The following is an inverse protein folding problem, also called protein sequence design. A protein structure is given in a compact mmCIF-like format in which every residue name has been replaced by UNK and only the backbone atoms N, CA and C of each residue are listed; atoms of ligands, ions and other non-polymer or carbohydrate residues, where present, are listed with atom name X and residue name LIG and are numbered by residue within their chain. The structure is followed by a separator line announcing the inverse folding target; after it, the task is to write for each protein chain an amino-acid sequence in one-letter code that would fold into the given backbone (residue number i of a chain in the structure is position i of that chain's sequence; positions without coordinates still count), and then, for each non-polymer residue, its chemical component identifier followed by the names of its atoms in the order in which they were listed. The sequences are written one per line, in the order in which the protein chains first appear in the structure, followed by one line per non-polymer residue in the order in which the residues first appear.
data_IF_339848082038
#
_entry.id   IF_339848082038
#
_cell.length_a   1.000
_cell.length_b   1.000
_cell.length_c   1.000
_cell.angle_alpha   90.00
_cell.angle_beta   90.00
_cell.angle_gamma   90.00
#
_symmetry.space_group_name_H-M   'P 1'
#
loop_
_entity.id
_entity.type
_entity.pdbx_description
1 polymer ?
#
# COMPACT_ATOMS: atom_id res chain seq x y z
N UNK A 1 9.36 13.05 19.83
CA UNK A 1 9.11 11.38 19.65
C UNK A 1 8.82 10.39 20.29
N UNK A 2 7.69 9.39 20.29
CA UNK A 2 7.74 8.64 21.75
C UNK A 2 8.72 7.24 21.41
N UNK A 3 8.88 7.36 22.89
CA UNK A 3 10.28 6.02 22.86
C UNK A 3 9.81 4.62 22.00
N UNK A 4 8.61 4.40 22.44
CA UNK A 4 8.64 3.28 21.13
C UNK A 4 7.88 3.18 20.18
N UNK A 5 7.77 4.60 19.61
CA UNK A 5 7.97 4.68 17.71
C UNK A 5 9.82 4.51 17.72
N UNK A 6 10.42 5.15 18.12
CA UNK A 6 11.71 5.11 18.03
C UNK A 6 12.12 3.69 17.82
N UNK A 7 12.11 3.02 19.00
CA UNK A 7 12.28 1.41 19.13
C UNK A 7 11.51 0.55 17.83
N UNK A 8 10.80 0.62 17.66
CA UNK A 8 10.06 0.11 16.45
C UNK A 8 10.72 0.35 14.87
N UNK A 9 11.24 1.74 14.58
CA UNK A 9 12.08 1.83 13.84
C UNK A 9 13.06 1.19 13.56
N UNK A 10 14.29 1.26 14.58
CA UNK A 10 15.49 0.71 14.95
C UNK A 10 15.60 -0.59 14.90
N UNK A 11 13.94 -1.09 15.48
CA UNK A 11 14.24 -2.98 15.06
C UNK A 11 14.29 -3.05 13.55
N UNK A 12 13.23 -2.42 13.27
CA UNK A 12 13.25 -2.22 11.61
C UNK A 12 14.50 -2.15 10.47
N UNK A 13 14.80 -1.33 11.14
CA UNK A 13 16.32 -1.05 10.51
C UNK A 13 17.50 -2.30 10.04
N UNK A 14 17.38 -2.84 11.61
CA UNK A 14 18.18 -3.95 11.96
C UNK A 14 17.94 -4.89 11.04
N UNK A 15 16.58 -5.74 11.55
CA UNK A 15 16.09 -6.66 10.53
C UNK A 15 16.35 -6.35 8.98
N UNK A 16 16.54 -5.56 8.98
CA UNK A 16 16.27 -5.20 7.09
C UNK A 16 17.77 -5.16 6.30
N UNK A 17 18.33 -4.43 7.54
CA UNK A 17 20.28 -4.92 7.88
C UNK A 17 20.65 -5.93 8.01
N UNK A 18 20.27 -6.73 8.55
CA UNK A 18 20.56 -8.15 9.15
C UNK A 18 20.12 -9.20 7.56
N UNK A 19 18.93 -8.90 6.91
CA UNK A 19 18.85 -9.20 5.81
C UNK A 19 19.00 -8.67 4.08
N UNK A 20 20.42 -7.74 4.33
CA UNK A 20 20.83 -6.82 3.00
C UNK A 20 20.68 -5.11 2.85
N UNK A 21 19.57 -4.75 3.67
CA UNK A 21 18.99 -3.65 3.92
C UNK A 21 18.42 -3.26 2.23
N UNK A 22 17.56 -3.95 1.67
CA UNK A 22 16.39 -4.04 0.76
C UNK A 22 15.75 -3.32 0.43
N UNK A 23 15.02 -3.14 1.69
CA UNK A 23 13.72 -2.38 2.05
C UNK A 23 14.12 -0.88 2.04
N UNK A 24 15.25 -0.71 2.53
CA UNK A 24 15.90 0.54 3.08
C UNK A 24 16.07 1.07 1.39
N UNK A 25 16.91 0.41 0.79
CA UNK A 25 17.08 0.82 -0.36
C UNK A 25 15.95 1.10 -1.32
N UNK A 26 15.28 0.27 -1.86
CA UNK A 26 14.09 0.74 -2.22
C UNK A 26 12.81 2.14 -2.16
N UNK A 27 12.88 1.75 -0.74
CA UNK A 27 12.33 3.12 -0.43
C UNK A 27 12.94 4.17 -0.74
N UNK A 28 14.24 4.48 -0.60
CA UNK A 28 15.26 5.32 -0.75
C UNK A 28 15.16 5.46 -2.31
N UNK A 29 14.85 5.11 -3.14
CA UNK A 29 14.98 4.61 -4.53
C UNK A 29 13.19 4.89 -4.99
N UNK A 30 12.52 4.42 -4.55
CA UNK A 30 10.90 5.37 -4.26
C UNK A 30 10.81 6.67 -4.13
N UNK A 31 11.50 7.35 -2.92
CA UNK A 31 11.37 8.57 -2.78
C UNK A 31 11.97 9.64 -3.72
N UNK A 32 13.36 9.37 -4.21
CA UNK A 32 14.13 10.01 -5.36
C UNK A 32 13.07 9.74 -6.33
N UNK A 33 12.50 9.05 -6.89
CA UNK A 33 11.72 8.62 -7.89
C UNK A 33 10.81 9.72 -7.88
N UNK A 34 9.84 9.66 -7.04
CA UNK A 34 8.63 10.74 -6.88
C UNK A 34 9.04 11.76 -6.54
N UNK A 35 10.07 12.34 -6.07
CA UNK A 35 10.74 13.89 -6.21
C UNK A 35 11.30 14.61 -6.89
N UNK A 36 12.35 13.69 -7.45
CA UNK A 36 13.32 14.59 -8.68
C UNK A 36 12.34 13.67 -10.56
N UNK A 37 11.34 12.95 -10.16
CA UNK A 37 11.29 12.09 -11.18
C UNK A 37 12.31 11.36 -12.03
N UNK A 38 11.52 10.75 -12.96
CA UNK A 38 12.76 9.69 -13.40
C UNK A 38 13.20 10.18 -15.39
N UNK A 39 13.56 9.94 -15.62
CA UNK A 39 14.38 10.63 -17.28
C UNK A 39 13.80 8.97 -18.32
N UNK A 40 13.47 9.25 -19.19
CA UNK A 40 12.96 8.67 -20.08
C UNK A 40 13.65 7.69 -20.79
N UNK A 41 15.06 7.86 -20.66
CA UNK A 41 16.25 6.70 -20.81
C UNK A 41 15.36 5.70 -19.80
N UNK A 42 15.75 5.93 -18.55
CA UNK A 42 15.19 5.03 -17.67
C UNK A 42 13.88 4.17 -17.28
N UNK A 43 12.76 5.15 -18.18
CA UNK A 43 11.96 4.79 -17.97
C UNK A 43 11.88 3.27 -19.46
N UNK A 44 12.33 3.89 -20.63
CA UNK A 44 12.53 2.84 -21.55
C UNK A 44 13.19 1.97 -21.22
N UNK A 45 14.39 1.72 -20.53
CA UNK A 45 15.34 0.93 -19.91
C UNK A 45 14.38 -0.20 -19.02
N UNK A 46 13.30 0.49 -18.16
CA UNK A 46 12.91 -0.85 -17.29
C UNK A 46 11.79 -1.33 -17.84
N UNK A 47 11.29 -0.76 -18.91
CA UNK A 47 9.81 -1.07 -20.14
C UNK A 47 10.72 -2.59 -20.64
N UNK A 48 11.67 -2.28 -21.05
CA UNK A 48 12.68 -3.03 -22.23
C UNK A 48 12.84 -4.28 -21.08
N UNK A 49 12.72 -4.02 -19.92
CA UNK A 49 13.91 -4.82 -19.29
C UNK A 49 12.47 -6.19 -18.89
N UNK A 50 11.19 -5.30 -18.42
CA UNK A 50 9.64 -6.20 -18.30
C UNK A 50 9.53 -6.83 -19.64
N UNK A 51 9.68 -5.98 -20.94
CA UNK A 51 9.06 -7.15 -22.33
C UNK A 51 10.03 -8.67 -22.48
N UNK A 52 11.58 -8.06 -21.72
CA UNK A 52 12.12 -9.14 -22.02
C UNK A 52 12.08 -10.37 -21.13
N UNK A 53 11.60 -10.14 -19.79
CA UNK A 53 11.09 -10.84 -18.66
C UNK A 53 9.68 -11.69 -19.53
N UNK A 54 8.74 -10.63 -19.46
CA UNK A 54 7.82 -11.49 -20.09
C UNK A 54 7.89 -12.52 -21.09
N UNK A 55 8.45 -12.00 -22.18
CA UNK A 55 9.31 -12.73 -23.09
C UNK A 55 9.33 -14.43 -23.06
N UNK A 56 10.34 -14.17 -21.56
CA UNK A 56 11.37 -15.03 -21.24
C UNK A 56 10.42 -16.18 -20.47
N UNK A 57 9.46 -15.54 -19.34
CA UNK A 57 8.99 -16.48 -18.70
C UNK A 57 7.66 -16.68 -18.87
N UNK A 58 6.30 -15.98 -19.80
CA UNK A 58 5.32 -16.44 -20.00
C UNK A 58 4.77 -16.93 -21.14
N UNK A 59 4.41 -18.09 -21.45
CA UNK A 59 4.07 -19.14 -22.26
C UNK A 59 3.32 -17.99 -23.50
N UNK A 60 2.25 -17.14 -23.24
CA UNK A 60 1.45 -16.18 -24.36
C UNK A 60 2.47 -15.27 -24.74
N UNK A 61 3.74 -14.68 -24.07
CA UNK A 61 4.53 -13.64 -25.02
C UNK A 61 5.60 -14.25 -26.01
N UNK A 62 5.87 -15.67 -25.11
CA UNK A 62 7.05 -16.37 -25.89
C UNK A 62 6.65 -16.76 -27.53
N UNK A 63 5.66 -17.01 -27.97
CA UNK A 63 4.80 -17.37 -28.73
C UNK A 63 4.59 -15.95 -29.71
N UNK A 64 5.32 -15.43 -29.35
CA UNK A 64 5.18 -13.84 -30.23
C UNK A 64 6.77 -13.40 -29.84
N UNK A 65 7.66 -14.16 -31.22
CA UNK A 65 9.19 -13.29 -30.79
C UNK A 65 9.12 -12.25 -31.48
N UNK A 66 7.99 -11.78 -32.51
CA UNK A 66 8.11 -10.64 -33.62
C UNK A 66 7.54 -9.54 -32.59
N UNK A 67 7.31 -9.65 -31.22
CA UNK A 67 6.79 -8.27 -30.63
C UNK A 67 8.20 -7.80 -29.66
N UNK A 68 8.71 -6.74 -30.01
CA UNK A 68 10.01 -6.73 -29.60
C UNK A 68 10.18 -4.56 -28.80
N UNK A 69 9.48 -4.63 -29.01
CA UNK A 69 8.89 -2.84 -28.69
C UNK A 69 7.59 -3.11 -27.73
N UNK A 70 7.51 -2.14 -27.17
CA UNK A 70 6.12 -2.08 -26.09
C UNK A 70 4.81 -1.87 -27.10
N UNK A 71 5.05 -0.95 -28.30
CA UNK A 71 3.99 -0.52 -29.59
C UNK A 71 3.55 -2.22 -29.99
N UNK A 72 4.26 -3.03 -30.64
CA UNK A 72 4.54 -3.94 -30.69
C UNK A 72 2.96 -5.22 -29.82
N UNK A 73 3.17 -4.97 -28.79
CA UNK A 73 2.07 -5.62 -27.50
C UNK A 73 0.58 -4.76 -27.94
N UNK A 74 -0.46 -6.19 -28.11
CA UNK A 74 -1.41 -6.01 -27.57
C UNK A 74 -1.89 -5.41 -26.87
N UNK A 75 -2.87 -4.25 -26.70
CA UNK A 75 -3.51 -3.80 -25.47
C UNK A 75 -4.76 -4.46 -25.07
N UNK A 76 -4.19 -5.20 -23.90
CA UNK A 76 -5.21 -6.37 -23.44
C UNK A 76 -6.39 -5.85 -22.46
N UNK A 77 -7.59 -6.38 -22.72
CA UNK A 77 -8.55 -6.13 -21.38
C UNK A 77 -8.45 -7.07 -20.38
N UNK A 78 -9.41 -7.14 -19.58
CA UNK A 78 -9.66 -7.45 -18.11
C UNK A 78 -10.07 -9.11 -18.94
N UNK A 79 -10.92 -9.17 -19.96
CA UNK A 79 -11.18 -10.60 -20.79
C UNK A 79 -10.26 -11.31 -21.04
N UNK A 80 -9.76 -10.60 -22.02
CA UNK A 80 -7.96 -11.63 -22.20
C UNK A 80 -7.38 -11.89 -21.85
N UNK A 81 -7.09 -11.09 -20.17
CA UNK A 81 -6.04 -11.56 -19.20
C UNK A 81 -7.15 -12.91 -18.65
N UNK A 82 -8.28 -12.99 -18.55
CA UNK A 82 -9.23 -14.39 -17.88
C UNK A 82 -9.41 -14.75 -19.07
N UNK A 83 -9.04 -15.07 -20.06
CA UNK A 83 -9.45 -15.75 -21.00
C UNK A 83 -8.25 -16.90 -21.54
N UNK A 84 -7.01 -16.09 -21.48
CA UNK A 84 -5.48 -16.31 -21.18
C UNK A 84 -4.89 -16.47 -20.15
N UNK A 85 -5.82 -16.59 -18.64
CA UNK A 85 -4.94 -16.61 -17.29
C UNK A 85 -3.68 -17.45 -17.43
N UNK A 86 -3.88 -18.52 -17.27
CA UNK A 86 -2.70 -19.66 -17.54
C UNK A 86 -1.24 -19.72 -18.01
N UNK A 87 -1.90 -18.94 -19.56
CA UNK A 87 -0.65 -18.75 -20.60
C UNK A 87 0.22 -17.13 -20.32
N UNK A 88 -0.54 -16.33 -19.99
CA UNK A 88 -0.02 -14.84 -19.15
C UNK A 88 0.89 -15.35 -17.81
N UNK A 89 0.26 -16.27 -16.92
CA UNK A 89 1.47 -16.08 -15.91
C UNK A 89 2.77 -17.02 -16.29
N UNK A 90 3.62 -15.90 -15.58
CA UNK A 90 5.19 -16.62 -15.35
C UNK A 90 5.18 -17.49 -14.71
N UNK A 91 5.98 -18.45 -15.71
CA UNK A 91 6.30 -20.00 -15.03
C UNK A 91 6.70 -19.70 -13.72
N UNK A 92 7.96 -18.82 -13.18
CA UNK A 92 8.53 -18.73 -11.62
C UNK A 92 7.42 -18.15 -10.94
N UNK A 93 6.36 -18.04 -10.77
CA UNK A 93 5.06 -17.80 -10.26
C UNK A 93 4.32 -19.67 -10.50
N UNK A 94 4.27 -19.98 -11.19
CA UNK A 94 3.64 -21.09 -11.13
C UNK A 94 4.66 -22.27 -9.99
N UNK A 95 5.49 -22.17 -9.95
CA UNK A 95 6.36 -22.74 -8.91
C UNK A 95 6.98 -22.37 -7.47
N UNK A 96 6.32 -21.43 -7.34
CA UNK A 96 6.23 -20.39 -6.24
C UNK A 96 4.87 -21.06 -5.33
N UNK A 97 4.87 -21.88 -4.29
CA UNK A 97 4.30 -22.22 -2.88
C UNK A 97 3.10 -21.16 -1.82
N UNK A 98 3.77 -19.76 -2.31
CA UNK A 98 3.55 -18.59 -1.11
C UNK A 98 2.87 -17.61 -1.73
N UNK A 99 2.18 -17.67 -2.57
CA UNK A 99 1.77 -16.49 -3.07
C UNK A 99 0.49 -15.61 -2.27
N UNK A 100 0.67 -14.49 -2.81
CA UNK A 100 -0.34 -13.32 -2.19
C UNK A 100 -1.46 -13.26 -3.51
N UNK A 101 -2.77 -13.66 -3.19
CA UNK A 101 -4.07 -13.53 -4.14
C UNK A 101 -4.18 -11.78 -4.01
N UNK A 102 -4.65 -11.38 -4.92
CA UNK A 102 -5.44 -10.05 -5.20
C UNK A 102 -6.52 -9.93 -6.01
N UNK A 103 -7.65 -9.48 -5.54
CA UNK A 103 -8.85 -9.72 -6.43
C UNK A 103 -9.53 -8.38 -6.38
N UNK A 104 -10.04 -7.99 -7.39
CA UNK A 104 -10.46 -6.75 -7.52
C UNK A 104 -12.32 -7.22 -7.33
N UNK A 105 -13.19 -5.90 -6.75
CA UNK A 105 -14.67 -6.13 -6.36
C UNK A 105 -15.41 -6.87 -6.97
N UNK A 106 -14.61 -7.28 -8.05
CA UNK A 106 -15.74 -7.52 -9.37
C UNK A 106 -17.74 -6.31 -9.46
N UNK A 107 -17.45 -5.40 -9.13
CA UNK A 107 -18.73 -4.59 -9.18
C UNK A 107 -19.21 -4.32 -10.47
N UNK A 108 -18.20 -4.60 -11.55
CA UNK A 108 -18.63 -4.81 -12.98
C UNK A 108 -18.96 -5.65 -13.40
N UNK A 109 -18.88 -7.19 -12.94
CA UNK A 109 -19.03 -8.21 -13.37
C UNK A 109 -17.60 -9.62 -12.60
N UNK A 110 -17.15 -10.26 -13.47
CA UNK A 110 -16.38 -11.12 -12.82
C UNK A 110 -15.16 -10.44 -12.43
N UNK A 111 -15.02 -10.85 -11.08
CA UNK A 111 -13.80 -10.50 -10.10
C UNK A 111 -12.78 -10.90 -10.76
N UNK A 112 -11.61 -10.20 -11.01
CA UNK A 112 -10.24 -10.28 -11.49
C UNK A 112 -9.26 -10.76 -10.52
N UNK A 113 -8.10 -12.15 -10.47
CA UNK A 113 -7.32 -11.97 -9.82
C UNK A 113 -6.04 -12.25 -10.04
N UNK A 114 -5.06 -11.63 -9.65
CA UNK A 114 -3.81 -11.76 -9.91
C UNK A 114 -3.05 -12.29 -8.71
N UNK A 115 -1.99 -12.97 -9.08
CA UNK A 115 -1.06 -13.30 -8.32
C UNK A 115 0.57 -12.14 -8.21
N UNK A 116 0.46 -12.30 -6.88
CA UNK A 116 1.65 -11.61 -6.39
C UNK A 116 2.81 -12.55 -5.37
N UNK A 117 3.90 -12.44 -6.03
CA UNK A 117 4.88 -13.11 -4.82
C UNK A 117 5.25 -11.83 -3.62
N UNK A 118 6.29 -12.42 -2.86
CA UNK A 118 6.53 -11.65 -1.55
C UNK A 118 7.47 -10.45 -1.87
N UNK A 119 8.32 -10.36 -3.20
CA UNK A 119 9.03 -9.43 -3.19
C UNK A 119 8.12 -8.38 -4.31
N UNK A 120 7.30 -8.52 -5.16
CA UNK A 120 6.44 -7.60 -5.25
C UNK A 120 5.59 -7.00 -4.20
N UNK A 121 4.83 -7.52 -3.56
CA UNK A 121 4.77 -7.39 -1.94
C UNK A 121 5.39 -6.35 -1.33
N UNK A 122 6.75 -6.78 -1.19
CA UNK A 122 7.91 -5.73 -0.45
C UNK A 122 7.86 -4.36 -1.28
N UNK A 123 7.74 -4.23 -2.65
CA UNK A 123 8.03 -3.05 -2.92
C UNK A 123 7.06 -2.31 -3.24
N UNK A 124 5.59 -2.99 -3.36
CA UNK A 124 4.74 -2.37 -3.12
C UNK A 124 3.79 -1.24 -1.61
N UNK A 125 4.06 -2.36 -0.53
CA UNK A 125 4.45 -1.89 0.93
C UNK A 125 5.68 -1.04 0.59
N UNK A 126 6.76 -1.12 0.22
CA UNK A 126 7.65 0.02 0.84
C UNK A 126 8.13 1.51 -0.22
N UNK A 127 6.96 1.50 -1.64
CA UNK A 127 5.90 2.54 -2.04
C UNK A 127 5.28 3.33 -1.57
N UNK A 128 4.17 2.67 -0.98
CA UNK A 128 3.32 3.13 0.17
C UNK A 128 3.95 4.14 1.03
N UNK A 129 4.92 3.41 2.13
CA UNK A 129 5.52 3.90 2.73
C UNK A 129 6.45 5.03 2.95
N UNK A 130 7.48 5.09 1.58
CA UNK A 130 7.70 6.25 0.70
C UNK A 130 6.63 7.52 0.95
N UNK A 131 5.89 6.81 0.04
CA UNK A 131 4.86 8.38 -0.36
C UNK A 131 4.18 8.69 1.39
N UNK A 132 4.11 7.78 2.08
CA UNK A 132 3.46 8.33 3.72
C UNK A 132 4.81 9.19 4.22
N UNK A 133 6.24 8.67 3.95
CA UNK A 133 7.26 9.12 4.76
C UNK A 133 7.42 10.99 3.75
N UNK A 134 7.28 10.87 2.66
CA UNK A 134 7.53 12.31 2.16
C UNK A 134 6.08 13.19 2.59
N UNK A 135 5.10 12.49 2.92
CA UNK A 135 4.03 13.69 4.20
C UNK A 135 4.11 13.75 5.20
N UNK A 136 5.25 13.18 5.99
CA UNK A 136 5.42 13.09 7.53
C UNK A 136 5.32 11.99 7.91
N UNK A 137 5.21 11.55 7.73
CA UNK A 137 5.33 9.93 8.55
C UNK A 137 6.89 9.36 8.90
N UNK A 138 6.45 9.40 10.00
CA UNK A 138 7.45 8.04 10.37
C UNK A 138 7.87 6.96 10.76
N UNK A 139 8.53 5.85 10.54
CA UNK A 139 8.75 4.24 10.72
C UNK A 139 7.88 4.17 12.05
N UNK A 140 7.24 3.60 12.66
CA UNK A 140 7.20 3.00 14.15
C UNK A 140 6.67 4.41 15.03
N UNK A 141 5.55 5.07 13.76
CA UNK A 141 4.49 6.35 14.58
C UNK A 141 2.97 5.24 14.47
N UNK A 142 1.96 5.74 15.23
CA UNK A 142 1.02 4.67 15.73
C UNK A 142 -0.05 5.29 14.50
N UNK A 143 -0.35 4.03 13.38
CA UNK A 143 -0.82 4.57 12.48
C UNK A 143 -2.63 3.83 12.20
N UNK A 144 -3.72 4.72 12.24
CA UNK A 144 -4.97 4.05 12.14
C UNK A 144 -5.23 4.14 10.76
N UNK A 145 -5.53 2.96 10.55
CA UNK A 145 -6.43 2.23 9.31
C UNK A 145 -7.66 2.31 9.03
N UNK A 146 -8.34 3.16 8.68
CA UNK A 146 -9.80 3.28 8.66
C UNK A 146 -10.31 2.86 7.33
N UNK A 147 -10.88 1.90 7.20
CA UNK A 147 -11.48 0.99 6.25
C UNK A 147 -13.32 0.15 6.60
N UNK A 148 -13.46 0.10 5.71
CA UNK A 148 -15.01 -1.10 5.81
C UNK A 148 -14.08 -2.55 6.36
N UNK A 149 -14.20 -3.02 7.80
CA UNK A 149 -13.29 -4.39 8.05
C UNK A 149 -14.20 -5.30 8.43
N UNK A 150 -14.05 -6.28 7.29
CA UNK A 150 -14.56 -7.67 7.69
C UNK A 150 -13.92 -8.44 7.70
N UNK A 151 -14.48 -9.14 8.63
CA UNK A 151 -14.05 -10.67 9.90
C UNK A 151 -13.72 -11.61 8.51
N UNK A 152 -12.47 -11.91 8.55
CA UNK A 152 -12.24 -13.58 7.63
C UNK A 152 -11.96 -12.96 6.22
N UNK A 153 -11.91 -11.70 5.57
CA UNK A 153 -11.10 -11.06 4.46
C UNK A 153 -10.23 -10.03 4.28
N UNK A 154 -10.84 -8.65 5.11
CA UNK A 154 -9.37 -8.50 5.07
C UNK A 154 -9.00 -7.95 6.38
N UNK A 155 -9.08 -7.95 7.41
CA UNK A 155 -8.64 -8.37 8.81
C UNK A 155 -7.37 -8.28 9.01
N UNK A 156 -6.21 -7.59 10.01
CA UNK A 156 -5.15 -7.93 9.94
C UNK A 156 -5.00 -8.43 11.29
N UNK A 157 -4.07 -9.57 11.70
CA UNK A 157 -3.61 -10.04 12.73
C UNK A 157 -3.28 -9.13 13.68
N UNK A 158 -3.70 -9.60 15.09
CA UNK A 158 -3.00 -8.74 16.44
C UNK A 158 -1.48 -8.61 16.49
N UNK A 159 -1.01 -9.96 16.15
CA UNK A 159 0.79 -9.66 15.80
C UNK A 159 1.02 -8.81 15.08
N UNK A 160 0.31 -8.68 13.46
CA UNK A 160 1.05 -7.90 12.59
C UNK A 160 0.11 -6.31 12.69
N UNK A 161 -0.87 -6.34 13.48
CA UNK A 161 -1.06 -4.91 14.22
C UNK A 161 -0.36 -4.04 15.47
N UNK A 162 0.21 -5.14 16.26
CA UNK A 162 1.38 -4.73 17.07
C UNK A 162 2.62 -4.65 16.59
N UNK A 163 3.25 -5.37 16.17
CA UNK A 163 4.24 -5.18 14.74
C UNK A 163 4.24 -3.65 14.18
N UNK A 164 3.59 -3.41 13.53
CA UNK A 164 3.65 -2.01 12.66
C UNK A 164 2.90 -0.78 13.19
N UNK A 165 1.97 -1.13 14.78
CA UNK A 165 1.96 -0.26 15.31
C UNK A 165 0.93 0.27 14.76
N UNK A 166 -0.23 -0.44 14.43
CA UNK A 166 -1.28 -0.32 13.10
C UNK A 166 -2.97 -0.40 14.21
N UNK A 167 -3.75 0.47 14.17
CA UNK A 167 -5.25 0.54 14.58
C UNK A 167 -5.90 0.05 13.44
N UNK A 168 -6.76 -0.66 13.28
CA UNK A 168 -8.14 -1.06 12.59
C UNK A 168 -8.96 -0.07 13.40
N UNK A 169 -9.73 0.72 12.69
CA UNK A 169 -10.96 1.61 12.70
C UNK A 169 -11.79 1.07 11.46
N UNK A 170 -13.07 0.97 11.87
CA UNK A 170 -14.33 0.55 11.00
C UNK A 170 -14.94 1.74 10.99
N UNK A 171 -15.07 1.63 9.65
CA UNK A 171 -16.11 3.12 8.80
C UNK A 171 -17.01 2.59 7.75
N UNK A 172 -17.29 1.36 8.44
CA UNK A 172 -18.25 0.36 7.43
C UNK A 172 -20.12 2.06 7.81
N UNK A 173 -19.71 1.99 8.86
CA UNK A 173 -20.50 3.61 9.32
C UNK A 173 -20.19 4.98 9.70
N UNK A 174 -20.60 5.64 9.05
CA UNK A 174 -20.02 7.41 9.18
C UNK A 174 -21.22 7.81 9.87
N UNK A 175 -22.18 7.44 10.39
CA UNK A 175 -23.43 8.48 10.99
C UNK A 175 -22.52 9.27 12.42
N UNK A 176 -23.07 10.39 12.66
CA UNK A 176 -22.49 10.97 14.00
C UNK A 176 -22.11 10.38 15.07
N UNK A 177 -22.65 9.39 15.11
CA UNK A 177 -22.24 8.90 16.43
C UNK A 177 -21.16 8.22 16.36
N UNK A 178 -20.69 7.33 15.32
CA UNK A 178 -19.72 6.25 14.99
C UNK A 178 -18.53 7.74 14.69
N UNK A 179 -18.98 8.98 13.79
CA UNK A 179 -17.68 9.49 13.71
C UNK A 179 -17.15 10.34 15.30
N UNK A 180 -18.16 10.64 16.36
CA UNK A 180 -17.79 10.76 17.47
C UNK A 180 -17.10 9.83 18.27
N UNK A 181 -17.45 8.58 18.54
CA UNK A 181 -16.54 7.45 18.64
C UNK A 181 -14.89 7.41 18.05
N UNK A 182 -14.98 8.01 16.69
CA UNK A 182 -13.87 7.15 15.79
C UNK A 182 -12.90 8.55 16.39
N UNK A 183 -13.42 9.73 16.61
CA UNK A 183 -12.71 10.80 16.79
C UNK A 183 -12.15 10.75 18.58
N UNK A 184 -12.82 10.10 19.66
CA UNK A 184 -12.53 9.51 20.45
C UNK A 184 -11.28 8.43 20.66
N UNK A 185 -11.67 7.62 19.92
CA UNK A 185 -10.18 6.36 19.33
C UNK A 185 -9.31 7.09 18.94
N UNK A 186 -9.45 8.37 18.60
CA UNK A 186 -7.97 8.74 17.69
C UNK A 186 -7.45 9.69 18.85
N UNK A 187 -7.88 10.48 19.70
CA UNK A 187 -7.62 10.88 20.70
C UNK A 187 -6.77 9.84 21.53
N UNK A 188 -8.24 9.14 22.55
CA UNK A 188 -7.64 8.12 23.18
C UNK A 188 -6.40 6.30 23.37
N UNK A 189 -6.32 6.59 21.69
CA UNK A 189 -5.36 5.45 21.45
C UNK A 189 -4.42 6.13 20.91
N UNK A 190 -4.08 7.55 20.93
CA UNK A 190 -3.25 8.59 20.21
C UNK A 190 -2.31 8.37 18.77
N UNK A 191 -3.71 8.58 18.14
CA UNK A 191 -2.98 7.68 17.08
C UNK A 191 -2.50 9.16 16.20
N UNK A 192 -1.59 8.72 15.15
CA UNK A 192 -0.69 9.85 14.78
C UNK A 192 -0.71 10.22 12.81
N UNK A 193 -1.17 8.91 12.63
CA UNK A 193 -1.42 8.94 10.97
C UNK A 193 -2.64 8.39 10.94
N UNK A 194 -3.03 9.11 9.59
CA UNK A 194 -4.49 8.10 9.33
C UNK A 194 -4.58 8.14 8.16
N UNK A 195 -5.03 6.58 7.67
CA UNK A 195 -4.51 5.59 6.55
C UNK A 195 -6.21 5.79 6.23
N UNK A 196 -6.73 6.31 4.91
CA UNK A 196 -8.00 6.46 4.87
C UNK A 196 -8.54 6.96 3.31
N UNK A 197 -10.16 6.53 3.05
CA UNK A 197 -10.27 7.09 1.75
C UNK A 197 -10.71 8.64 1.81
N UNK A 198 -10.93 9.41 0.73
CA UNK A 198 -10.99 10.52 1.02
C UNK A 198 -12.74 10.70 1.04
N UNK A 199 -13.35 10.36 1.04
CA UNK A 199 -14.80 10.27 1.14
C UNK A 199 -14.46 10.39 3.13
N UNK A 200 -13.84 9.45 3.74
CA UNK A 200 -14.13 8.67 4.92
C UNK A 200 -13.50 10.15 5.69
N UNK A 201 -12.67 10.62 5.47
CA UNK A 201 -11.92 12.25 5.62
C UNK A 201 -12.51 12.57 5.35
N UNK A 202 -13.35 13.33 4.34
CA UNK A 202 -14.33 14.50 4.09
C UNK A 202 -15.54 14.57 5.33
N UNK A 203 -15.80 13.26 5.58
CA UNK A 203 -17.11 13.14 6.39
C UNK A 203 -16.90 13.74 8.20
N UNK A 204 -15.32 13.24 8.34
CA UNK A 204 -14.76 12.92 9.69
C UNK A 204 -14.19 15.11 10.11
N UNK A 205 -13.77 15.16 8.70
CA UNK A 205 -13.03 16.60 9.00
C UNK A 205 -14.59 17.55 9.02
N UNK A 206 -15.73 17.15 8.24
CA UNK A 206 -16.81 17.62 8.47
C UNK A 206 -17.49 17.96 9.81
N UNK A 207 -17.85 16.51 10.68
CA UNK A 207 -18.30 16.29 11.70
C UNK A 207 -17.37 17.01 12.98
N UNK A 208 -16.02 16.84 12.41
CA UNK A 208 -14.74 17.84 13.29
C UNK A 208 -15.28 19.11 14.00
N UNK A 209 -15.68 19.97 12.35
CA UNK A 209 -15.77 21.26 12.19
C UNK A 209 -17.29 21.75 12.91
N UNK A 210 -18.29 20.82 12.87
CA UNK A 210 -19.54 21.24 13.16
C UNK A 210 -19.77 21.08 14.64
N UNK A 211 -18.72 20.21 15.41
CA UNK A 211 -19.05 19.80 17.19
C UNK A 211 -18.10 20.61 18.06
N UNK A 212 -16.89 21.42 17.45
CA UNK A 212 -16.44 21.75 17.99
C UNK A 212 -15.24 20.67 19.26
N UNK A 213 -15.30 19.91 18.66
CA UNK A 213 -14.62 18.96 19.49
C UNK A 213 -12.96 19.17 18.28
N UNK A 214 -13.04 20.02 17.19
CA UNK A 214 -11.72 20.95 16.73
C UNK A 214 -10.73 21.39 17.83
N UNK A 215 -11.40 21.91 19.21
CA UNK A 215 -10.34 22.70 19.82
C UNK A 215 -9.70 21.27 20.69
N UNK A 216 -10.32 20.33 20.79
CA UNK A 216 -9.78 19.49 21.77
C UNK A 216 -8.49 18.84 20.70
N UNK A 217 -8.96 18.02 19.46
CA UNK A 217 -7.78 17.93 18.83
C UNK A 217 -6.53 19.00 18.33
N UNK A 218 -6.55 20.02 18.82
CA UNK A 218 -5.94 21.08 18.37
C UNK A 218 -4.93 21.43 19.48
N UNK A 219 -5.37 21.66 21.13
CA UNK A 219 -4.62 21.76 21.70
C UNK A 219 -4.27 20.32 22.62
N UNK A 220 -4.53 19.08 21.79
CA UNK A 220 -3.70 17.67 22.08
C UNK A 220 -2.68 18.14 20.99
N UNK A 221 -2.42 18.45 20.41
CA UNK A 221 -1.42 18.37 18.91
C UNK A 221 -0.24 19.29 19.08
N UNK A 222 -0.35 20.32 19.80
CA UNK A 222 0.26 21.58 20.09
C UNK A 222 2.13 21.86 20.09
N UNK A 223 2.50 20.22 20.47
CA UNK A 223 3.18 19.72 20.51
C UNK A 223 4.17 19.70 18.82
N UNK A 224 3.07 19.26 17.92
CA UNK A 224 3.78 18.72 16.49
C UNK A 224 3.08 19.61 15.63
N UNK A 225 3.86 21.03 15.03
CA UNK A 225 3.59 21.54 13.77
C UNK A 225 3.49 20.97 12.59
N UNK A 226 2.12 19.94 12.38
CA UNK A 226 2.08 19.54 10.79
C UNK A 226 0.88 18.95 10.57
N UNK A 227 -0.29 20.04 9.89
CA UNK A 227 -1.33 19.64 9.24
C UNK A 227 -1.11 20.71 7.91
#
# INVERSE_FOLDING_TARGET
MQTGEVLRREVFNLLDAAKGGRLKKLKEVNKHEIVEGVTEDYMERRVQTLLSYVKQHSPYYKEHPEWTKLEDFPVMTKGDFIEHYDEVLVDCVREQGNLYRLSTSGSTGTPFTVLCDGDKMSRVNMNFISCMELNGFRMGMKRGEFRAWIKGKNTISKWKSFKNNLIMVDISNMGDESLDKICRDIEKKKIQVLVTYSSALTALTQYIRKTALYRLLSDSHSGNKYL
#
